data_IF_398611585262
#
_entry.id   IF_398611585262
#
_cell.length_a   1.000
_cell.length_b   1.000
_cell.length_c   1.000
_cell.angle_alpha   90.00
_cell.angle_beta   90.00
_cell.angle_gamma   90.00
#
_symmetry.space_group_name_H-M   'P 1'
#
loop_
_entity.id
_entity.type
_entity.pdbx_description
1 polymer ?
#
# COMPACT_ATOMS: atom_id res chain seq x y z
N UNK A 1 11.07 -19.24 -5.56
CA UNK A 1 11.73 -18.52 -4.78
C UNK A 1 12.92 -17.67 -5.72
N UNK A 2 13.83 -18.35 -5.76
CA UNK A 2 15.42 -17.36 -6.32
C UNK A 2 15.07 -17.31 -7.78
N UNK A 3 13.88 -17.58 -8.57
CA UNK A 3 13.90 -17.35 -9.49
C UNK A 3 12.45 -15.95 -10.07
N UNK A 4 11.92 -15.86 -8.78
CA UNK A 4 11.44 -14.41 -8.41
C UNK A 4 12.28 -13.26 -8.32
N UNK A 5 12.81 -13.55 -7.02
CA UNK A 5 13.81 -12.39 -6.70
C UNK A 5 14.38 -12.35 -7.72
N UNK A 6 15.14 -12.87 -8.82
CA UNK A 6 15.91 -12.70 -10.32
C UNK A 6 15.34 -12.19 -10.98
N UNK A 7 13.47 -12.17 -11.43
CA UNK A 7 12.92 -11.81 -12.29
C UNK A 7 12.64 -9.95 -11.95
N UNK A 8 12.32 -9.68 -10.29
CA UNK A 8 11.98 -8.82 -9.92
C UNK A 8 13.40 -7.79 -9.73
N UNK A 9 14.32 -8.27 -9.43
CA UNK A 9 15.84 -7.73 -9.90
C UNK A 9 16.16 -7.42 -11.40
N UNK A 10 15.74 -7.64 -12.03
CA UNK A 10 15.94 -7.32 -13.80
C UNK A 10 14.99 -6.13 -14.26
N UNK A 11 13.73 -6.37 -13.37
CA UNK A 11 12.35 -5.51 -13.50
C UNK A 11 13.01 -3.96 -12.66
N UNK A 12 13.55 -3.81 -11.95
CA UNK A 12 14.31 -3.36 -11.09
C UNK A 12 15.43 -2.51 -11.25
N UNK A 13 16.00 -3.18 -12.39
CA UNK A 13 17.13 -2.82 -13.12
C UNK A 13 16.93 -2.19 -14.61
N UNK A 14 15.49 -2.77 -15.22
CA UNK A 14 15.00 -2.33 -16.59
C UNK A 14 14.28 -0.74 -16.33
N UNK A 15 13.78 -0.21 -15.06
CA UNK A 15 13.42 0.69 -14.54
C UNK A 15 14.42 1.57 -14.82
N UNK A 16 15.88 1.79 -14.96
CA UNK A 16 17.20 2.31 -14.27
C UNK A 16 18.56 1.77 -14.74
N UNK A 17 18.26 1.42 -16.24
CA UNK A 17 19.79 0.23 -16.04
C UNK A 17 21.43 1.17 -16.15
N UNK A 18 21.26 1.86 -16.16
CA UNK A 18 22.33 3.06 -16.47
C UNK A 18 22.13 3.26 -14.31
N UNK A 19 21.68 3.35 -13.19
CA UNK A 19 21.64 3.52 -12.19
C UNK A 19 22.18 2.37 -11.41
N UNK A 20 21.52 1.08 -11.83
CA UNK A 20 21.67 -0.25 -11.33
C UNK A 20 22.72 -1.25 -11.88
N UNK A 21 23.29 -1.50 -10.89
CA UNK A 21 24.46 -2.28 -11.82
C UNK A 21 23.98 -3.93 -11.72
N UNK A 22 24.73 -5.13 -12.84
CA UNK A 22 24.32 -6.00 -12.53
C UNK A 22 24.84 -7.21 -11.55
N UNK A 23 26.03 -6.50 -11.36
CA UNK A 23 27.07 -7.20 -9.83
C UNK A 23 26.29 -6.59 -8.80
N UNK A 24 25.47 -7.35 -7.88
CA UNK A 24 25.02 -6.54 -6.66
C UNK A 24 25.63 -6.95 -5.32
N UNK A 25 26.72 -8.15 -5.84
CA UNK A 25 27.48 -8.83 -4.27
C UNK A 25 27.50 -7.52 -3.80
N UNK A 26 27.78 -6.29 -3.76
CA UNK A 26 28.52 -5.80 -2.73
C UNK A 26 27.10 -4.92 -2.12
N UNK A 27 25.88 -4.90 -2.52
CA UNK A 27 24.69 -4.29 -2.70
C UNK A 27 24.76 -2.68 -2.33
N UNK A 28 24.77 -2.30 -3.18
CA UNK A 28 25.28 -1.43 -3.74
C UNK A 28 23.87 -0.32 -3.37
N UNK A 29 24.36 0.60 -2.72
CA UNK A 29 23.23 2.09 -2.33
C UNK A 29 22.50 2.37 -3.55
N UNK A 30 21.42 2.04 -3.83
CA UNK A 30 20.85 2.38 -5.36
C UNK A 30 19.27 2.55 -4.80
N UNK A 31 19.01 4.05 -4.55
CA UNK A 31 17.43 4.02 -4.96
C UNK A 31 16.97 4.91 -6.28
N UNK A 32 15.83 4.09 -6.71
CA UNK A 32 14.82 4.50 -7.74
C UNK A 32 14.22 5.52 -7.09
N UNK A 33 14.03 6.58 -7.88
CA UNK A 33 12.60 7.62 -7.40
C UNK A 33 11.55 7.11 -7.67
N UNK A 34 10.86 7.35 -7.06
CA UNK A 34 9.06 7.37 -7.24
C UNK A 34 8.35 7.41 -8.65
N UNK A 35 8.81 8.30 -8.95
CA UNK A 35 8.45 8.68 -10.44
C UNK A 35 8.67 7.75 -11.79
N UNK A 36 10.19 6.70 -11.49
CA UNK A 36 10.01 5.38 -12.19
C UNK A 36 9.32 4.47 -11.52
N UNK A 37 8.76 3.85 -10.45
CA UNK A 37 8.41 3.29 -9.45
C UNK A 37 6.87 3.65 -10.03
N UNK A 38 6.10 4.56 -9.73
CA UNK A 38 4.65 4.85 -10.02
C UNK A 38 4.26 4.81 -11.35
N UNK A 39 5.48 4.79 -12.37
CA UNK A 39 4.95 4.46 -14.00
C UNK A 39 4.77 2.65 -14.31
N UNK A 40 5.07 2.16 -13.20
CA UNK A 40 4.90 0.80 -13.44
C UNK A 40 3.83 0.23 -13.66
N UNK A 41 3.67 -0.85 -14.53
CA UNK A 41 2.13 -1.16 -15.28
C UNK A 41 0.94 -1.57 -13.56
N UNK A 42 1.90 -2.01 -12.68
CA UNK A 42 0.93 -2.34 -11.44
C UNK A 42 0.53 -1.27 -10.59
N UNK A 43 1.45 -0.63 -10.77
CA UNK A 43 0.83 1.03 -10.11
C UNK A 43 0.16 1.95 -10.44
N UNK A 44 0.22 2.32 -12.03
CA UNK A 44 -0.15 3.66 -12.65
C UNK A 44 -1.73 3.67 -12.65
N UNK A 45 -2.10 2.85 -12.64
CA UNK A 45 -3.75 3.03 -12.84
C UNK A 45 -4.39 2.94 -10.79
N UNK A 46 -3.67 2.62 -10.20
CA UNK A 46 -3.97 2.35 -8.75
C UNK A 46 -3.99 3.66 -8.07
N UNK A 47 -5.31 4.11 -7.36
CA UNK A 47 -5.40 5.71 -6.71
C UNK A 47 -5.03 5.89 -5.99
N UNK A 48 -3.98 4.64 -5.19
CA UNK A 48 -3.05 4.10 -3.89
C UNK A 48 -1.54 4.18 -4.41
N UNK A 49 -1.53 4.70 -5.93
CA UNK A 49 0.10 4.11 -5.99
C UNK A 49 1.08 5.02 -4.91
N UNK A 50 0.38 6.27 -5.03
CA UNK A 50 1.58 7.09 -4.25
C UNK A 50 2.04 6.51 -2.75
N UNK A 51 0.85 6.62 -2.00
CA UNK A 51 0.35 5.49 -0.85
C UNK A 51 0.76 4.38 -1.04
N UNK A 52 1.24 3.03 -1.74
CA UNK A 52 1.44 2.56 -2.00
C UNK A 52 3.37 2.54 -1.56
N UNK A 53 3.91 3.25 -2.59
CA UNK A 53 5.17 3.51 -2.49
C UNK A 53 5.87 4.13 -1.52
N UNK A 54 4.89 5.07 -0.94
CA UNK A 54 5.39 5.86 0.37
C UNK A 54 5.35 4.92 1.65
N UNK A 55 4.40 3.53 1.74
CA UNK A 55 4.23 2.87 3.08
C UNK A 55 5.34 1.87 2.70
N UNK A 56 6.12 1.40 1.44
CA UNK A 56 7.05 0.53 1.38
C UNK A 56 8.65 1.11 1.17
N UNK A 57 8.44 2.50 0.69
CA UNK A 57 9.78 3.20 1.34
C UNK A 57 10.32 3.09 2.57
N UNK A 58 11.66 3.19 2.77
CA UNK A 58 12.16 3.30 4.55
C UNK A 58 12.09 4.82 4.16
N UNK A 59 12.20 5.62 3.29
CA UNK A 59 12.34 7.16 3.23
C UNK A 59 10.80 8.00 4.06
N UNK A 60 9.85 6.97 3.37
CA UNK A 60 8.67 7.53 3.05
C UNK A 60 8.24 8.95 2.05
N UNK A 61 8.99 9.13 1.17
CA UNK A 61 8.80 9.49 -0.10
C UNK A 61 8.80 9.23 -1.14
N UNK A 62 8.38 7.46 -1.16
CA UNK A 62 8.07 6.66 -2.13
C UNK A 62 9.23 6.32 -2.82
N UNK A 63 10.67 6.40 -2.64
CA UNK A 63 11.55 5.98 -3.34
C UNK A 63 12.03 5.12 -2.92
N UNK A 64 12.50 3.86 -3.45
CA UNK A 64 12.26 2.63 -3.32
C UNK A 64 14.28 2.21 -3.72
N UNK A 65 14.57 1.29 -2.43
CA UNK A 65 15.94 0.69 -2.41
C UNK A 65 15.37 -0.90 -3.45
N UNK A 66 16.40 -1.79 -3.99
CA UNK A 66 15.95 -2.77 -4.59
C UNK A 66 15.35 -3.80 -3.20
N UNK A 67 15.13 -3.56 -1.98
CA UNK A 67 15.05 -4.43 -0.83
C UNK A 67 13.70 -3.79 -0.68
N UNK A 68 12.98 -2.74 -0.52
CA UNK A 68 12.01 -2.02 -0.52
C UNK A 68 10.83 -2.77 -1.76
N UNK A 69 11.36 -2.88 -2.86
CA UNK A 69 10.99 -2.75 -4.12
C UNK A 69 10.48 -4.56 -4.20
N UNK A 70 11.64 -5.34 -3.88
CA UNK A 70 11.47 -6.99 -3.36
C UNK A 70 10.48 -7.32 -2.57
N UNK A 71 10.05 -6.30 -1.06
CA UNK A 71 9.21 -6.34 -0.07
C UNK A 71 7.76 -6.06 -1.02
N UNK A 72 7.39 -4.71 -1.17
CA UNK A 72 6.24 -4.54 -2.56
C UNK A 72 5.88 -5.90 -2.95
N UNK A 73 6.37 -6.30 -3.96
CA UNK A 73 5.79 -7.35 -4.69
C UNK A 73 6.01 -8.44 -4.18
N UNK A 74 6.89 -9.17 -2.70
CA UNK A 74 6.19 -9.94 -2.21
C UNK A 74 5.14 -9.87 -1.37
N UNK A 75 4.94 -8.46 -0.29
CA UNK A 75 3.09 -8.35 -0.16
C UNK A 75 2.08 -8.69 -1.12
N UNK A 76 2.67 -7.95 -2.79
CA UNK A 76 1.65 -8.50 -3.94
C UNK A 76 1.36 -9.31 -3.93
N UNK A 77 2.20 -10.40 -3.82
CA UNK A 77 1.90 -11.61 -4.66
C UNK A 77 0.63 -12.71 -3.73
N UNK A 78 0.26 -13.61 -4.85
CA UNK A 78 -1.03 -14.02 -4.58
C UNK A 78 -0.79 -14.79 -2.88
N UNK A 79 0.64 -15.32 -3.00
CA UNK A 79 1.47 -16.10 -1.88
C UNK A 79 1.17 -15.41 -0.46
N UNK A 80 1.01 -14.08 -0.74
CA UNK A 80 1.45 -13.73 0.65
C UNK A 80 0.04 -13.83 2.01
N UNK A 81 0.96 -13.88 3.10
CA UNK A 81 0.14 -13.99 4.25
C UNK A 81 -0.89 -13.53 4.26
N UNK A 82 -2.18 -13.58 4.41
CA UNK A 82 -3.25 -12.73 4.86
C UNK A 82 -3.46 -11.34 5.48
N UNK A 83 -2.86 -11.58 6.78
CA UNK A 83 -2.11 -11.00 7.78
C UNK A 83 -0.89 -9.99 7.49
N UNK A 84 -0.20 -10.23 6.62
CA UNK A 84 0.75 -9.49 6.34
C UNK A 84 -0.32 -8.56 5.29
N UNK A 85 -1.20 -8.87 4.26
CA UNK A 85 -1.92 -8.29 3.19
C UNK A 85 -2.67 -6.77 4.22
N UNK A 86 -2.49 -7.35 4.87
CA UNK A 86 -4.14 -6.71 6.08
C UNK A 86 -3.43 -5.49 6.59
N UNK A 87 -2.02 -5.98 7.21
CA UNK A 87 -0.98 -4.79 8.18
C UNK A 87 -0.90 -4.08 6.74
N UNK A 88 -0.30 -4.24 5.43
CA UNK A 88 0.23 -2.94 4.13
C UNK A 88 -1.04 -2.68 4.07
N UNK A 89 -2.17 -2.81 4.10
CA UNK A 89 -3.86 -2.33 3.48
C UNK A 89 -3.96 -1.19 4.61
N UNK A 90 -4.13 -1.67 5.75
CA UNK A 90 -4.13 -0.92 7.32
C UNK A 90 -2.88 0.19 7.05
N UNK A 91 -1.82 0.24 6.78
CA UNK A 91 -0.63 1.42 6.50
C UNK A 91 -1.25 2.61 5.18
N UNK A 92 -1.42 1.41 4.22
CA UNK A 92 -2.20 2.23 3.45
C UNK A 92 -3.30 3.27 3.39
N UNK A 93 -4.09 2.44 3.90
CA UNK A 93 -5.50 3.64 4.37
C UNK A 93 -5.24 4.96 5.38
N UNK A 94 -4.09 4.40 6.52
CA UNK A 94 -3.73 5.21 7.47
C UNK A 94 -3.03 6.25 6.80
N UNK A 95 -3.20 7.77 6.55
CA UNK A 95 -2.83 8.92 6.39
C UNK A 95 -1.82 9.96 6.87
N UNK A 96 -2.57 9.45 8.37
CA UNK A 96 -1.62 10.13 9.13
C UNK A 96 -0.41 9.85 10.05
N UNK A 97 -0.58 8.45 9.55
CA UNK A 97 0.79 7.13 10.67
C UNK A 97 0.34 7.53 12.04
N UNK A 98 -0.61 7.31 12.65
CA UNK A 98 -0.91 7.60 13.98
C UNK A 98 -1.23 5.99 14.01
N UNK A 99 -1.04 4.69 13.70
CA UNK A 99 -1.64 3.60 13.55
C UNK A 99 -3.27 3.15 13.91
N UNK A 100 -4.11 4.31 13.54
CA UNK A 100 -5.27 4.27 13.54
C UNK A 100 -5.93 4.72 12.48
N UNK A 101 -7.06 3.76 11.84
CA UNK A 101 -7.69 4.43 10.52
C UNK A 101 -9.35 5.14 11.28
N UNK A 102 -8.84 6.63 11.13
CA UNK A 102 -10.51 7.73 11.84
C UNK A 102 -10.55 8.27 10.95
N UNK A 103 -11.75 8.66 10.91
CA UNK A 103 -12.87 9.33 9.92
C UNK A 103 -12.37 10.30 8.51
N UNK A 104 -11.42 11.13 8.96
CA UNK A 104 -10.16 12.45 8.24
C UNK A 104 -9.71 11.40 7.14
N UNK A 105 -9.43 9.31 7.66
CA UNK A 105 -8.28 8.84 6.51
C UNK A 105 -9.29 8.23 5.67
N UNK A 106 -10.52 7.68 6.28
CA UNK A 106 -11.26 7.13 5.37
C UNK A 106 -12.30 8.20 4.52
N UNK A 107 -12.48 9.87 4.60
CA UNK A 107 -12.79 10.48 3.65
C UNK A 107 -11.81 10.25 2.75
N UNK A 108 -10.48 10.69 3.08
CA UNK A 108 -9.48 10.58 1.88
C UNK A 108 -9.30 9.63 0.98
N UNK A 109 -9.75 8.12 1.33
CA UNK A 109 -9.87 6.80 0.67
C UNK A 109 -11.06 6.51 -0.05
N UNK A 110 -12.34 7.37 0.81
CA UNK A 110 -13.62 7.66 -0.70
C UNK A 110 -13.25 8.48 -1.28
N UNK A 111 -12.61 9.53 -1.23
CA UNK A 111 -13.12 10.42 -2.40
C UNK A 111 -11.39 9.92 -3.55
N UNK A 112 -10.83 9.45 -3.15
CA UNK A 112 -9.48 9.01 -3.95
C UNK A 112 -10.59 7.71 -4.73
N UNK A 113 -11.27 6.90 -4.45
CA UNK A 113 -12.06 5.66 -4.46
C UNK A 113 -13.19 6.50 -6.02
N UNK A 114 -14.40 7.29 -5.58
CA UNK A 114 -15.14 7.78 -6.13
C UNK A 114 -14.79 8.87 -6.99
N UNK A 115 -13.25 9.20 -6.77
CA UNK A 115 -12.82 10.44 -8.02
C UNK A 115 -13.11 11.96 -7.25
N UNK A 116 -13.49 11.91 -6.17
CA UNK A 116 -14.72 13.03 -5.76
C UNK A 116 -15.83 13.48 -6.60
N UNK A 117 -16.71 12.00 -7.18
CA UNK A 117 -17.75 12.26 -7.67
C UNK A 117 -18.98 12.31 -6.45
N UNK A 118 -18.55 11.71 -5.14
CA UNK A 118 -19.82 11.98 -4.18
C UNK A 118 -19.54 13.31 -3.37
N UNK A 119 -20.73 13.96 -2.72
CA UNK A 119 -21.37 15.12 -1.79
C UNK A 119 -20.33 14.96 -1.03
N UNK A 120 -20.27 15.57 0.01
CA UNK A 120 -19.45 16.12 1.72
C UNK A 120 -20.72 14.63 2.09
N UNK A 121 -21.74 14.86 2.22
CA UNK A 121 -22.74 14.22 3.20
C UNK A 121 -22.94 13.04 2.34
N UNK A 122 -23.10 12.46 1.34
CA UNK A 122 -22.61 11.09 1.08
C UNK A 122 -21.33 10.24 1.88
N UNK A 123 -20.22 11.45 1.59
CA UNK A 123 -18.51 10.80 1.92
C UNK A 123 -19.04 10.57 3.43
N UNK A 124 -19.04 11.51 3.94
CA UNK A 124 -19.32 11.20 5.58
C UNK A 124 -19.98 9.98 6.00
N UNK A 125 -21.74 9.73 5.17
CA UNK A 125 -22.05 9.01 5.58
C UNK A 125 -21.50 7.23 4.98
N UNK A 126 -20.74 7.63 4.59
CA UNK A 126 -20.08 6.11 4.14
C UNK A 126 -19.04 5.73 5.26
N UNK A 127 -18.48 6.97 5.70
CA UNK A 127 -16.96 6.97 6.63
C UNK A 127 -18.15 6.07 8.06
N UNK A 128 -18.95 6.58 8.19
CA UNK A 128 -20.01 6.77 9.62
C UNK A 128 -20.56 5.42 10.03
N UNK A 129 -20.66 4.78 8.32
CA UNK A 129 -21.35 3.33 8.22
C UNK A 129 -20.02 2.33 8.72
N UNK A 130 -18.78 2.92 7.68
CA UNK A 130 -17.61 1.87 7.98
C UNK A 130 -17.14 1.56 8.95
N UNK A 131 -17.08 2.80 10.15
CA UNK A 131 -17.02 2.86 11.32
C UNK A 131 -17.60 1.94 12.23
N UNK A 132 -18.84 2.81 11.92
CA UNK A 132 -19.98 1.83 12.85
C UNK A 132 -20.13 0.21 12.79
N UNK A 133 -19.81 -0.38 11.60
CA UNK A 133 -19.48 -1.78 11.53
C UNK A 133 -18.43 -2.21 11.74
N UNK A 134 -17.03 -1.71 11.64
CA UNK A 134 -15.63 -2.47 12.01
C UNK A 134 -15.52 -2.26 13.23
N UNK A 135 -15.66 -1.04 13.58
CA UNK A 135 -15.22 -0.16 15.35
C UNK A 135 -15.75 -1.76 16.23
N UNK A 136 -14.87 -2.69 17.13
CA UNK A 136 -15.51 -3.23 17.88
C UNK A 136 -15.26 -2.52 18.97
N UNK A 137 -14.49 -1.89 19.52
CA UNK A 137 -14.02 -1.24 20.84
C UNK A 137 -14.99 0.13 21.16
N UNK A 138 -15.54 0.70 20.24
CA UNK A 138 -16.36 1.82 19.69
C UNK A 138 -15.70 2.72 20.27
N UNK A 139 -13.96 3.38 20.07
CA UNK A 139 -13.09 4.51 20.61
C UNK A 139 -13.42 5.23 19.16
N UNK A 140 -14.71 5.16 18.26
CA UNK A 140 -14.62 5.94 17.00
C UNK A 140 -13.37 6.16 15.89
N UNK A 141 -12.59 5.30 16.02
CA UNK A 141 -11.20 4.85 14.91
C UNK A 141 -11.52 3.29 14.93
N UNK A 142 -10.50 2.75 13.94
CA UNK A 142 -10.22 1.60 13.62
C UNK A 142 -8.89 1.64 14.37
N UNK A 143 -8.64 0.35 14.93
CA UNK A 143 -7.22 -0.20 15.07
C UNK A 143 -6.89 -1.18 14.52
N UNK A 144 -5.85 -1.57 13.90
CA UNK A 144 -5.35 -2.88 13.01
C UNK A 144 -6.20 -3.91 13.45
N UNK A 145 -6.36 -4.73 14.73
CA UNK A 145 -7.31 -5.53 15.17
C UNK A 145 -8.44 -5.58 14.28
N UNK A 146 -9.64 -4.31 14.66
CA UNK A 146 -10.74 -3.99 13.82
C UNK A 146 -10.72 -4.33 12.72
N UNK A 147 -9.58 -3.86 11.81
CA UNK A 147 -9.47 -3.98 10.34
C UNK A 147 -9.34 -5.65 9.92
N UNK A 148 -8.02 -6.00 10.80
CA UNK A 148 -8.49 -7.42 10.28
C UNK A 148 -9.56 -8.03 10.69
N UNK A 149 -10.33 -7.92 11.70
CA UNK A 149 -11.86 -8.60 11.78
C UNK A 149 -12.59 -8.30 11.15
N UNK A 150 -12.80 -7.11 10.25
CA UNK A 150 -13.52 -6.68 9.20
C UNK A 150 -12.93 -7.41 7.77
N UNK A 151 -11.97 -7.10 7.43
CA UNK A 151 -11.71 -7.76 6.08
C UNK A 151 -11.54 -9.37 6.30
N UNK A 152 -11.52 -9.95 7.45
CA UNK A 152 -12.19 -11.67 7.52
C UNK A 152 -13.26 -12.05 7.41
N UNK A 153 -14.58 -10.72 7.32
CA UNK A 153 -15.60 -11.04 7.03
C UNK A 153 -15.80 -10.42 5.95
N UNK A 154 -15.22 -9.66 5.23
CA UNK A 154 -15.09 -9.17 3.81
C UNK A 154 -14.16 -10.52 2.79
N UNK A 155 -14.55 -11.79 2.59
CA UNK A 155 -13.78 -12.30 1.98
C UNK A 155 -13.27 -11.89 0.33
N UNK A 156 -13.72 -11.52 -0.38
CA UNK A 156 -13.56 -10.75 -1.41
C UNK A 156 -12.34 -9.69 -1.48
N UNK A 157 -12.42 -9.14 -0.47
CA UNK A 157 -11.57 -8.08 -0.25
C UNK A 157 -10.10 -8.67 -0.82
N UNK A 158 -9.89 -9.69 -0.30
CA UNK A 158 -8.63 -10.11 -0.43
C UNK A 158 -7.99 -11.46 -1.43
N UNK A 159 -9.34 -11.26 -2.78
CA UNK A 159 -8.97 -12.31 -3.53
C UNK A 159 -8.16 -12.03 -4.58
#
# INVERSE_FOLDING_TARGET
VLSFYFRLFYRYRDLAPQLVPLDYTDKPDVTLPYELIGSMPELKDNPFRQRIAEVFSEDGDGNMTLDDFLDMFSVLSEMAPRDLKAYYAFKIYDFNNDDYICKSDLEKTVNKLTRNELTPEEVRLVCEKVIYEADLDNDGKLSLEDFQHMIIRAPDFLR
#
